data_IF_966248812577
#
_entry.id   IF_966248812577
#
_cell.length_a   1.000
_cell.length_b   1.000
_cell.length_c   1.000
_cell.angle_alpha   90.00
_cell.angle_beta   90.00
_cell.angle_gamma   90.00
#
_symmetry.space_group_name_H-M   'P 1'
#
loop_
_entity.id
_entity.type
_entity.pdbx_description
1 polymer ?
#
# COMPACT_ATOMS: atom_id res chain seq x y z
N UNK A 1 -5.45 -63.50 -23.76
CA UNK A 1 -6.11 -62.59 -23.12
C UNK A 1 -5.28 -62.04 -21.55
N UNK A 2 -5.26 -60.78 -21.91
CA UNK A 2 -4.61 -59.49 -21.09
C UNK A 2 -3.42 -59.92 -19.96
N UNK A 3 -2.81 -58.78 -19.59
CA UNK A 3 -1.99 -57.84 -20.14
C UNK A 3 -0.97 -57.34 -19.12
N UNK A 4 0.33 -56.47 -19.99
CA UNK A 4 1.25 -56.29 -18.89
C UNK A 4 1.82 -55.08 -18.49
N UNK A 5 1.47 -54.84 -16.92
CA UNK A 5 2.55 -53.94 -15.98
C UNK A 5 1.97 -54.18 -14.57
N UNK A 6 3.56 -54.84 -14.42
CA UNK A 6 4.17 -55.25 -12.80
C UNK A 6 3.69 -54.90 -11.99
N UNK A 7 3.32 -55.35 -10.55
CA UNK A 7 3.02 -55.52 -9.82
C UNK A 7 4.34 -55.69 -8.87
N UNK A 8 4.85 -54.53 -8.07
CA UNK A 8 5.88 -54.76 -6.48
C UNK A 8 6.49 -54.18 -5.88
N UNK A 9 6.16 -54.36 -4.22
CA UNK A 9 6.08 -53.26 -3.27
C UNK A 9 7.44 -53.07 -3.38
N UNK A 10 8.26 -52.25 -2.63
CA UNK A 10 9.50 -52.62 -1.23
C UNK A 10 9.72 -50.92 -0.63
N UNK A 11 9.62 -51.12 0.65
CA UNK A 11 9.59 -49.59 1.05
C UNK A 11 10.89 -48.72 0.70
N UNK A 12 10.92 -47.75 0.82
CA UNK A 12 11.89 -46.53 1.33
C UNK A 12 12.99 -46.58 -0.15
N UNK A 13 13.09 -45.10 -0.34
CA UNK A 13 13.80 -44.40 -0.56
C UNK A 13 12.72 -42.46 -0.25
N UNK A 14 12.64 -41.75 0.47
CA UNK A 14 12.83 -39.90 0.39
C UNK A 14 13.00 -39.39 -0.89
N UNK A 15 12.08 -39.64 -1.93
CA UNK A 15 11.98 -38.92 -3.33
C UNK A 15 11.98 -37.69 -2.82
N UNK A 16 13.34 -36.88 -3.69
CA UNK A 16 13.63 -35.55 -4.13
C UNK A 16 12.56 -35.12 -5.19
N UNK A 17 11.21 -34.58 -4.08
CA UNK A 17 10.89 -33.70 -5.24
C UNK A 17 10.35 -32.57 -4.66
N UNK A 18 11.78 -31.31 -4.69
CA UNK A 18 11.75 -29.90 -3.98
C UNK A 18 9.91 -29.59 -4.20
N UNK A 19 9.49 -29.71 -3.36
CA UNK A 19 7.92 -28.70 -3.31
C UNK A 19 7.95 -27.44 -3.93
N UNK A 20 7.49 -27.39 -5.29
CA UNK A 20 6.77 -26.14 -6.06
C UNK A 20 6.47 -25.63 -4.89
N UNK A 21 7.17 -24.54 -4.91
CA UNK A 21 7.15 -23.40 -3.81
C UNK A 21 5.98 -22.61 -5.23
N UNK A 22 4.53 -22.82 -4.30
CA UNK A 22 3.69 -21.72 -4.87
C UNK A 22 3.74 -20.13 -4.62
N UNK A 23 4.36 -19.06 -5.70
CA UNK A 23 5.09 -17.93 -5.54
C UNK A 23 3.36 -17.67 -5.83
N UNK A 24 2.52 -17.36 -4.82
CA UNK A 24 1.45 -16.82 -4.73
C UNK A 24 1.85 -14.81 -4.45
N UNK A 25 2.69 -14.63 -5.60
CA UNK A 25 2.72 -13.00 -5.15
C UNK A 25 1.37 -12.62 -4.62
N UNK A 26 0.90 -12.78 -3.44
CA UNK A 26 -0.32 -12.40 -2.57
C UNK A 26 -0.80 -10.68 -2.80
N UNK A 27 -1.52 -10.34 -4.22
CA UNK A 27 -1.71 -8.62 -4.45
C UNK A 27 -2.84 -8.73 -3.14
N UNK A 28 -2.21 -7.98 -2.26
CA UNK A 28 -2.71 -7.55 -1.31
C UNK A 28 -4.20 -6.77 -1.84
N UNK A 29 -5.22 -6.98 -1.48
CA UNK A 29 -6.65 -6.19 -1.85
C UNK A 29 -6.68 -4.70 -0.75
N UNK A 30 -5.75 -3.69 -2.04
CA UNK A 30 -6.29 -2.45 -0.98
C UNK A 30 -7.43 -2.04 -1.60
N UNK A 31 -8.10 -1.60 -0.22
CA UNK A 31 -9.29 -0.82 -0.39
C UNK A 31 -9.56 0.73 -0.72
N UNK A 32 -10.24 1.16 -1.93
CA UNK A 32 -10.19 1.71 -2.65
C UNK A 32 -10.46 3.52 -1.98
N UNK A 33 -9.49 4.17 -1.36
CA UNK A 33 -9.84 5.31 -0.52
C UNK A 33 -10.27 6.52 -1.03
N UNK A 34 -11.01 7.30 -0.41
CA UNK A 34 -11.40 8.49 -0.45
C UNK A 34 -10.24 9.50 -1.24
N UNK A 35 -10.07 9.64 -2.64
CA UNK A 35 -8.70 10.36 -3.02
C UNK A 35 -9.21 11.67 -2.92
N UNK A 36 -9.88 11.78 -2.95
CA UNK A 36 -10.34 13.67 -2.99
C UNK A 36 -10.03 14.05 -1.79
N UNK A 37 -10.28 13.80 -0.51
CA UNK A 37 -9.91 14.26 0.94
C UNK A 37 -8.48 14.08 1.28
N UNK A 38 -7.87 12.67 0.67
CA UNK A 38 -6.65 12.92 0.89
C UNK A 38 -5.97 13.42 0.17
N UNK A 39 -6.52 14.07 -1.19
CA UNK A 39 -5.86 15.29 -2.00
C UNK A 39 -5.57 16.39 -1.20
N UNK A 40 -6.67 16.75 -0.67
CA UNK A 40 -6.53 18.14 0.28
C UNK A 40 -5.98 17.55 1.34
N UNK A 41 -5.45 17.01 2.06
CA UNK A 41 -4.63 17.11 3.06
C UNK A 41 -3.20 17.10 2.70
N UNK A 42 -2.74 16.67 1.14
CA UNK A 42 -1.46 16.72 0.96
C UNK A 42 -1.38 17.80 0.35
N UNK A 43 -2.05 18.62 -0.29
CA UNK A 43 -2.25 19.97 -0.79
C UNK A 43 -1.56 20.93 0.61
N UNK A 44 -2.85 20.90 1.86
CA UNK A 44 -2.90 21.57 2.84
C UNK A 44 -1.48 21.12 3.30
N UNK A 45 -0.66 20.45 3.54
CA UNK A 45 0.87 20.30 4.61
C UNK A 45 1.84 20.45 3.20
N UNK A 46 1.86 20.18 1.67
CA UNK A 46 2.66 20.32 0.64
C UNK A 46 3.04 21.44 -0.20
N UNK A 47 1.70 21.89 -0.14
CA UNK A 47 1.15 23.00 -1.57
C UNK A 47 1.27 22.15 -2.72
N UNK A 48 1.38 21.35 -2.78
CA UNK A 48 1.70 20.30 -3.96
C UNK A 48 0.06 19.22 -4.85
N UNK A 49 -0.10 19.59 -5.53
CA UNK A 49 -1.01 18.38 -5.98
C UNK A 49 -0.97 17.00 -5.66
N UNK A 50 -1.82 16.59 -5.27
CA UNK A 50 -1.82 15.32 -4.81
C UNK A 50 -1.19 13.75 -5.92
N UNK A 51 -1.20 14.41 -6.99
CA UNK A 51 -0.84 13.20 -8.48
C UNK A 51 0.24 13.24 -8.33
N UNK A 52 1.43 14.60 -7.68
CA UNK A 52 2.70 14.48 -7.70
C UNK A 52 3.06 13.30 -6.86
N UNK A 53 2.74 12.59 -6.43
CA UNK A 53 3.09 11.10 -5.28
C UNK A 53 2.54 10.09 -5.81
N UNK A 54 1.07 10.24 -6.80
CA UNK A 54 0.82 9.11 -7.74
C UNK A 54 1.86 8.85 -8.22
N UNK A 55 2.02 7.39 -8.18
CA UNK A 55 3.14 6.77 -8.87
C UNK A 55 4.93 7.13 -8.43
N UNK A 56 5.37 7.79 -7.56
CA UNK A 56 6.11 8.09 -7.20
C UNK A 56 6.96 6.75 -5.87
N UNK A 57 8.62 6.77 -6.32
CA UNK A 57 9.36 5.92 -6.07
C UNK A 57 8.34 4.26 -5.75
N UNK A 58 8.78 3.50 -4.40
CA UNK A 58 8.43 1.84 -4.73
C UNK A 58 6.80 1.79 -4.16
N UNK A 59 6.59 2.62 -3.08
CA UNK A 59 5.57 2.55 -2.34
C UNK A 59 4.15 3.52 -2.84
N UNK A 60 4.83 4.79 -3.20
CA UNK A 60 3.52 5.51 -3.19
C UNK A 60 2.63 5.24 -4.73
N UNK A 61 1.83 4.56 -3.86
CA UNK A 61 0.67 4.18 -5.79
C UNK A 61 0.06 2.74 -5.33
N UNK A 62 -1.06 2.15 -6.39
CA UNK A 62 -1.43 1.27 -6.11
C UNK A 62 -1.31 -0.52 -5.75
N UNK A 63 0.36 -0.28 -5.69
CA UNK A 63 0.87 -1.37 -5.21
C UNK A 63 2.48 -1.17 -4.32
N UNK A 64 2.45 -1.79 -3.75
CA UNK A 64 4.10 -1.33 -3.36
C UNK A 64 5.23 -2.95 -3.88
N UNK A 65 6.47 -1.75 -4.61
CA UNK A 65 7.31 -3.02 -5.52
C UNK A 65 8.52 -2.52 -5.11
N UNK A 66 9.08 -2.90 -4.53
CA UNK A 66 10.49 -2.91 -3.67
C UNK A 66 10.47 -2.98 -2.18
N UNK A 67 12.19 -3.71 -1.53
CA UNK A 67 11.91 -3.68 0.14
C UNK A 67 12.21 -2.56 0.29
N UNK A 68 12.97 -1.75 0.15
CA UNK A 68 13.37 0.34 0.53
C UNK A 68 12.81 0.97 -0.32
N UNK A 69 12.33 1.89 0.84
CA UNK A 69 11.92 3.40 0.01
C UNK A 69 13.37 4.29 -0.35
N UNK A 70 12.72 5.04 -1.76
CA UNK A 70 14.10 5.63 -2.63
C UNK A 70 14.28 7.07 -2.37
N UNK A 71 13.67 7.80 -1.16
CA UNK A 71 13.49 8.84 -0.43
C UNK A 71 12.25 8.95 0.51
N UNK A 72 12.51 9.86 1.83
CA UNK A 72 11.90 10.30 2.56
C UNK A 72 10.34 10.49 2.59
N UNK A 73 10.15 10.90 0.80
CA UNK A 73 8.86 11.28 0.70
C UNK A 73 8.43 9.20 0.50
N UNK A 74 9.05 8.88 -0.31
CA UNK A 74 8.49 7.48 -0.17
C UNK A 74 8.70 6.72 1.16
N UNK A 75 9.33 6.96 1.84
CA UNK A 75 9.19 6.65 3.31
C UNK A 75 7.61 6.89 3.93
N UNK A 76 7.23 7.92 3.64
CA UNK A 76 6.09 8.48 4.26
C UNK A 76 4.97 7.39 3.50
N UNK A 77 4.92 7.08 2.39
CA UNK A 77 4.50 6.36 1.53
C UNK A 77 3.74 4.86 2.20
N UNK A 78 5.47 4.41 2.08
CA UNK A 78 5.66 3.34 2.98
C UNK A 78 4.60 3.50 4.56
N UNK A 79 4.82 4.15 5.33
CA UNK A 79 4.34 4.43 6.64
C UNK A 79 2.94 4.47 6.29
N UNK A 80 2.38 5.71 5.10
CA UNK A 80 0.80 5.25 5.12
C UNK A 80 0.07 4.17 4.37
N UNK A 81 0.81 3.37 3.86
CA UNK A 81 0.50 1.86 3.70
C UNK A 81 0.21 0.78 4.46
N UNK A 82 1.39 0.75 5.55
CA UNK A 82 1.59 0.44 6.73
C UNK A 82 0.20 0.41 7.78
N UNK A 83 -0.09 1.84 7.38
CA UNK A 83 -1.48 2.60 8.46
C UNK A 83 -2.56 1.86 8.13
N UNK A 84 -3.08 2.14 7.07
CA UNK A 84 -4.10 1.46 6.30
C UNK A 84 -4.24 0.01 6.00
N UNK A 85 -3.26 -0.60 6.46
CA UNK A 85 -3.20 -2.27 6.40
C UNK A 85 -3.40 -2.55 8.09
N UNK A 86 -2.74 -1.90 8.90
CA UNK A 86 -3.72 -2.26 10.21
C UNK A 86 -5.23 -1.87 10.73
N UNK A 87 -5.70 -1.48 9.69
CA UNK A 87 -6.97 -0.95 10.31
C UNK A 87 -7.41 -2.40 10.07
N UNK A 88 -8.84 -2.60 10.92
CA UNK A 88 -10.06 -3.66 10.93
C UNK A 88 -10.93 -3.25 10.03
N UNK A 89 -10.35 -2.67 8.67
CA UNK A 89 -11.54 -2.13 8.12
C UNK A 89 -11.72 -2.65 6.62
N UNK A 90 -12.44 -3.52 6.96
CA UNK A 90 -11.86 -4.74 5.49
C UNK A 90 -13.59 -4.26 4.82
N UNK A 91 -12.88 -4.08 3.28
CA UNK A 91 -14.41 -3.88 1.95
C UNK A 91 -15.23 -2.42 2.07
N UNK A 92 -14.36 -1.47 2.87
CA UNK A 92 -15.11 0.06 2.74
C UNK A 92 -14.71 0.82 1.40
N UNK A 93 -14.74 0.19 -0.29
CA UNK A 93 -14.40 1.15 -1.20
C UNK A 93 -15.10 2.71 -1.08
N UNK A 94 -14.49 3.11 -1.41
CA UNK A 94 -15.13 4.87 -1.06
C UNK A 94 -15.22 5.63 0.60
N UNK A 95 -14.60 4.77 1.68
CA UNK A 95 -14.98 5.20 3.20
C UNK A 95 -14.52 6.76 2.87
N UNK A 96 -15.87 7.68 3.55
CA UNK A 96 -15.34 9.39 3.72
C UNK A 96 -15.45 9.29 4.86
N UNK A 97 -14.68 10.60 6.04
CA UNK A 97 -14.36 10.74 7.30
C UNK A 97 -14.60 12.46 7.52
N UNK A 98 -14.89 12.33 8.15
CA UNK A 98 -15.11 14.15 8.69
C UNK A 98 -13.62 14.45 9.12
N UNK A 99 -13.23 15.84 8.60
CA UNK A 99 -11.98 16.61 8.88
C UNK A 99 -11.65 17.94 9.19
N UNK A 100 -11.53 18.43 9.63
CA UNK A 100 -11.43 19.79 9.43
C UNK A 100 -9.82 20.26 9.75
N UNK A 101 -9.80 21.13 8.51
CA UNK A 101 -8.39 21.86 8.40
C UNK A 101 -8.45 23.69 9.28
N UNK A 102 -7.13 23.94 9.82
CA UNK A 102 -6.91 24.88 10.45
C UNK A 102 -5.58 25.81 9.95
N UNK A 103 -5.09 26.36 9.51
CA UNK A 103 -3.93 26.70 9.03
C UNK A 103 -3.47 25.84 8.10
N UNK A 104 -2.24 25.04 8.66
CA UNK A 104 -1.42 24.50 7.84
C UNK A 104 -1.57 23.32 8.47
N UNK A 105 -2.31 22.47 9.68
CA UNK A 105 -2.41 21.37 9.50
C UNK A 105 -4.31 21.39 9.73
N UNK A 106 -4.51 19.50 9.88
CA UNK A 106 -5.77 19.12 9.79
C UNK A 106 -6.23 18.24 11.04
N UNK A 107 -7.51 17.89 11.33
CA UNK A 107 -7.81 17.79 12.29
C UNK A 107 -9.00 16.24 11.78
N UNK A 108 -8.84 15.05 12.50
CA UNK A 108 -9.74 14.28 12.33
C UNK A 108 -10.94 13.96 13.49
N UNK A 109 -12.67 14.39 13.20
CA UNK A 109 -13.63 14.77 13.42
C UNK A 109 -14.36 13.17 13.47
N UNK A 110 -14.42 12.49 14.90
CA UNK A 110 -15.63 11.44 14.98
C UNK A 110 -15.87 11.38 16.42
N UNK A 111 -17.14 11.44 16.72
CA UNK A 111 -17.45 10.65 17.98
C UNK A 111 -16.64 9.13 18.63
N UNK A 112 -16.49 8.44 17.61
CA UNK A 112 -16.21 7.05 17.77
C UNK A 112 -14.98 6.70 17.20
N UNK A 113 -13.69 7.13 18.27
CA UNK A 113 -12.56 6.93 17.62
C UNK A 113 -11.84 5.99 17.04
N UNK A 114 -12.33 4.61 17.18
CA UNK A 114 -12.15 3.58 16.82
C UNK A 114 -13.12 3.23 15.82
N UNK A 115 -13.94 3.68 15.19
CA UNK A 115 -13.95 4.06 13.65
C UNK A 115 -13.31 3.87 12.86
N UNK A 116 -13.58 3.01 11.51
CA UNK A 116 -12.88 3.29 10.11
C UNK A 116 -12.62 4.61 10.03
N UNK A 117 -13.92 5.40 9.75
CA UNK A 117 -13.71 6.73 9.17
C UNK A 117 -12.67 7.20 9.98
N UNK A 118 -13.00 7.52 11.55
CA UNK A 118 -11.64 8.06 12.16
C UNK A 118 -10.23 7.94 12.18
N UNK A 119 -9.90 6.42 12.07
CA UNK A 119 -8.31 5.80 11.65
C UNK A 119 -7.93 6.31 10.32
N UNK A 120 -9.17 6.14 9.61
CA UNK A 120 -8.58 6.56 7.82
C UNK A 120 -8.15 7.78 8.01
N UNK A 121 -8.89 8.72 8.60
CA UNK A 121 -8.35 9.95 8.77
C UNK A 121 -7.32 10.47 9.65
N UNK A 122 -6.82 9.65 10.25
CA UNK A 122 -5.47 10.09 10.89
C UNK A 122 -4.85 8.88 10.17
N UNK A 123 -4.25 7.79 9.36
CA UNK A 123 -3.75 7.59 8.60
C UNK A 123 -3.36 8.58 7.32
N UNK A 124 -4.23 9.07 6.90
CA UNK A 124 -4.51 10.36 5.90
C UNK A 124 -3.65 11.82 6.28
N UNK A 125 -4.17 12.00 7.76
CA UNK A 125 -3.72 13.33 8.01
C UNK A 125 -1.85 13.25 8.79
N UNK A 126 -1.47 12.11 8.95
CA UNK A 126 -0.21 11.70 9.75
C UNK A 126 0.34 11.70 8.48
N UNK A 127 0.19 11.35 7.04
CA UNK A 127 0.83 11.36 5.87
C UNK A 127 1.35 12.45 5.32
N UNK A 128 0.28 13.84 5.12
CA UNK A 128 -0.02 14.87 4.94
C UNK A 128 1.44 15.38 6.29
N UNK A 129 1.32 15.61 7.67
CA UNK A 129 2.37 15.71 7.97
C UNK A 129 3.98 14.99 7.97
N UNK A 130 3.62 13.72 7.66
CA UNK A 130 5.49 12.97 7.18
C UNK A 130 5.71 14.05 5.57
N UNK A 131 5.08 14.05 4.91
CA UNK A 131 5.60 14.66 3.77
C UNK A 131 5.49 16.36 3.93
N UNK A 132 4.78 17.22 4.93
CA UNK A 132 5.75 18.58 5.23
C UNK A 132 7.07 18.08 5.36
N UNK A 133 7.59 17.09 5.67
CA UNK A 133 8.96 17.39 6.12
C UNK A 133 9.99 16.92 5.04
N UNK A 134 9.67 16.81 3.98
CA UNK A 134 10.27 15.88 3.35
C UNK A 134 10.31 16.88 1.52
N UNK A 135 11.85 16.41 0.93
CA UNK A 135 12.06 16.90 -0.36
C UNK A 135 11.01 16.03 -1.45
N UNK A 136 10.59 16.90 -2.64
CA UNK A 136 10.36 16.19 -3.82
C UNK A 136 11.52 16.04 -4.70
N UNK A 137 11.54 14.95 -5.18
CA UNK A 137 12.14 14.72 -6.04
C UNK A 137 11.40 13.94 -7.75
N UNK A 138 11.46 14.93 -8.66
CA UNK A 138 10.81 14.33 -10.09
C UNK A 138 11.47 13.40 -10.52
N UNK A 139 12.68 12.88 -10.50
CA UNK A 139 13.32 11.37 -10.97
C UNK A 139 12.61 10.23 -10.51
N UNK A 140 11.86 10.64 -9.41
CA UNK A 140 10.72 9.22 -8.86
C UNK A 140 9.42 9.57 -9.21
N UNK A 141 9.42 10.34 -9.59
CA UNK A 141 8.16 10.11 -10.35
C UNK A 141 7.63 9.12 -11.50
N UNK A 142 6.63 8.56 -11.51
CA UNK A 142 6.66 7.59 -12.24
C UNK A 142 7.80 6.40 -12.72
N UNK A 143 8.33 6.20 -11.20
CA UNK A 143 9.82 5.43 -11.23
C UNK A 143 9.28 3.74 -11.77
N UNK A 144 7.76 3.21 -11.90
CA UNK A 144 7.69 1.88 -11.92
C UNK A 144 7.40 2.27 -13.60
N UNK A 145 6.74 3.02 -14.29
CA UNK A 145 6.87 2.83 -16.22
C UNK A 145 8.45 2.74 -16.37
N UNK A 146 9.18 3.59 -15.83
CA UNK A 146 10.87 3.46 -16.61
C UNK A 146 11.48 2.06 -15.86
N UNK A 147 10.68 1.03 -14.56
CA UNK A 147 11.89 -0.15 -14.76
C UNK A 147 10.90 -1.62 -14.77
N UNK A 148 9.34 -0.96 -15.31
CA UNK A 148 9.00 -2.39 -15.98
C UNK A 148 8.78 -2.45 -18.12
N UNK A 149 9.49 -0.97 -18.26
CA UNK A 149 10.09 -0.51 -19.76
C UNK A 149 11.38 -1.04 -20.17
N UNK A 150 12.17 -2.20 -18.88
CA UNK A 150 13.76 -2.18 -19.00
C UNK A 150 13.39 -4.17 -19.04
#
# INVERSE_FOLDING_TARGET
MMDARSMRSFLVVVCASLVLAENESEAHFRPKRNALQLCDIINRYTGRFCLSYNNYGCFCGLRSVGSNPLDDADRCCQTHDRCFAALPCQHLPLLTYSMRCSGSSCTCNNQNRNSCQYRSCQCDVQFGECLRGTSYNRSYRNYRTHRISR
#
